data_IF_253260057916
#
_entry.id   IF_253260057916
#
_cell.length_a   1.000
_cell.length_b   1.000
_cell.length_c   1.000
_cell.angle_alpha   90.00
_cell.angle_beta   90.00
_cell.angle_gamma   90.00
#
_symmetry.space_group_name_H-M   'P 1'
#
loop_
_entity.id
_entity.type
_entity.pdbx_description
1 polymer ?
#
# COMPACT_ATOMS: atom_id res chain seq x y z
N UNK A 1 -6.82 2.17 -12.92
CA UNK A 1 -5.57 3.32 -12.74
C UNK A 1 -4.50 2.79 -11.91
N UNK A 2 -3.58 2.70 -12.53
CA UNK A 2 -2.52 1.63 -12.71
C UNK A 2 -1.25 2.73 -12.10
N UNK A 3 -0.95 3.51 -11.64
CA UNK A 3 0.30 4.17 -11.43
C UNK A 3 1.73 3.64 -10.44
N UNK A 4 2.78 4.14 -10.32
CA UNK A 4 3.56 3.28 -9.73
C UNK A 4 3.32 4.05 -8.27
N UNK A 5 4.00 3.17 -7.60
CA UNK A 5 3.95 3.02 -5.80
C UNK A 5 5.61 3.27 -5.39
N UNK A 6 5.99 4.62 -4.45
CA UNK A 6 7.12 4.19 -3.77
C UNK A 6 6.96 4.25 -2.70
N UNK A 7 7.20 3.35 -1.66
CA UNK A 7 7.27 2.75 -0.28
C UNK A 7 8.49 2.05 -0.15
N UNK A 8 8.96 3.26 0.74
CA UNK A 8 10.90 3.02 1.16
C UNK A 8 11.39 2.69 -0.17
N UNK A 9 11.95 1.08 0.04
CA UNK A 9 12.98 1.18 -1.46
C UNK A 9 12.10 0.39 -2.42
N UNK A 10 11.15 0.48 -2.22
CA UNK A 10 10.27 -0.90 -3.12
C UNK A 10 9.53 0.40 -4.48
N UNK A 11 9.36 0.26 -5.55
CA UNK A 11 9.21 0.74 -6.93
C UNK A 11 8.65 0.03 -7.49
N UNK A 12 6.99 0.02 -7.57
CA UNK A 12 6.20 -1.10 -8.20
C UNK A 12 5.02 -0.50 -8.17
N UNK A 13 4.15 -0.82 -9.33
CA UNK A 13 3.15 -0.59 -9.94
C UNK A 13 1.99 -1.40 -9.09
N UNK A 14 0.96 -0.36 -8.94
CA UNK A 14 -0.09 -0.61 -7.83
C UNK A 14 -1.35 -0.27 -8.40
N UNK A 15 -2.48 -1.26 -9.16
CA UNK A 15 -3.70 -1.28 -9.75
C UNK A 15 -4.83 -0.72 -8.66
N UNK A 16 -5.59 0.13 -8.86
CA UNK A 16 -6.39 0.95 -8.07
C UNK A 16 -7.63 -0.22 -8.00
N UNK A 17 -7.68 -0.71 -6.95
CA UNK A 17 -8.99 -1.67 -7.20
C UNK A 17 -10.24 -1.74 -6.85
N UNK A 18 -10.44 -0.30 -5.92
CA UNK A 18 -11.60 0.26 -5.60
C UNK A 18 -11.31 1.04 -4.70
N UNK A 19 -12.32 2.68 -4.69
CA UNK A 19 -12.33 3.42 -3.80
C UNK A 19 -13.57 3.57 -2.86
N UNK A 20 -12.90 3.20 -1.51
CA UNK A 20 -14.04 2.84 -0.30
C UNK A 20 -14.48 3.94 0.16
N UNK A 21 -14.32 4.85 0.24
CA UNK A 21 -14.76 6.10 0.40
C UNK A 21 -13.94 7.62 0.26
N UNK A 22 -14.77 8.51 -0.19
CA UNK A 22 -14.13 10.10 -0.24
C UNK A 22 -14.04 10.34 1.23
N UNK A 23 -13.24 11.25 1.58
CA UNK A 23 -12.84 11.59 2.83
C UNK A 23 -12.56 13.32 2.88
N UNK A 24 -12.69 14.05 3.58
CA UNK A 24 -12.40 15.37 4.31
C UNK A 24 -10.88 15.34 4.52
N UNK A 25 -10.24 15.80 3.93
CA UNK A 25 -8.67 16.20 4.47
C UNK A 25 -8.45 16.74 5.57
N UNK A 26 -8.89 17.47 6.08
CA UNK A 26 -8.60 18.38 7.39
C UNK A 26 -9.84 17.69 8.33
N UNK A 27 -10.90 17.34 8.46
CA UNK A 27 -11.63 16.70 9.45
C UNK A 27 -11.24 14.86 9.40
N UNK A 28 -11.44 14.65 8.48
CA UNK A 28 -11.17 12.82 8.15
C UNK A 28 -12.24 12.37 8.44
N UNK A 29 -13.73 13.02 8.33
CA UNK A 29 -14.75 12.59 7.89
C UNK A 29 -15.14 11.80 6.60
N UNK A 30 -16.09 10.75 6.41
CA UNK A 30 -16.52 10.35 5.53
C UNK A 30 -17.88 11.34 4.60
N UNK A 31 -17.35 11.62 3.31
CA UNK A 31 -17.99 12.60 2.38
C UNK A 31 -18.83 11.57 1.57
N UNK A 32 -18.39 10.75 0.83
CA UNK A 32 -19.12 9.42 -0.18
C UNK A 32 -18.80 8.60 0.59
N UNK A 33 -19.49 7.45 0.23
CA UNK A 33 -19.32 6.24 0.18
C UNK A 33 -19.27 5.70 -1.46
N UNK A 34 -17.95 5.12 -1.62
CA UNK A 34 -18.03 4.44 -2.82
C UNK A 34 -18.44 5.15 -3.96
N UNK A 35 -17.55 6.82 -4.21
CA UNK A 35 -17.53 7.87 -4.92
C UNK A 35 -16.63 7.40 -6.47
N UNK A 36 -17.43 8.14 -7.45
CA UNK A 36 -16.98 7.34 -9.14
C UNK A 36 -15.35 7.68 -9.26
N UNK A 37 -15.50 9.07 -8.59
CA UNK A 37 -14.23 9.30 -8.72
C UNK A 37 -13.57 10.33 -7.80
N UNK A 38 -12.00 10.50 -7.88
CA UNK A 38 -11.57 11.68 -6.80
C UNK A 38 -10.67 12.46 -7.84
N UNK A 39 -11.12 13.71 -7.05
CA UNK A 39 -10.26 14.94 -7.66
C UNK A 39 -9.18 15.35 -7.09
N UNK A 40 -7.72 16.65 -7.87
CA UNK A 40 -7.09 16.95 -7.18
C UNK A 40 -7.51 18.18 -5.87
N UNK A 41 -6.96 17.20 -4.60
CA UNK A 41 -7.23 18.23 -3.29
C UNK A 41 -8.34 17.14 -2.34
N UNK A 42 -9.03 16.37 -2.74
CA UNK A 42 -9.67 15.44 -2.14
C UNK A 42 -8.86 14.17 -1.26
N UNK A 43 -9.46 13.99 -0.30
CA UNK A 43 -8.68 12.57 0.44
C UNK A 43 -9.33 11.61 0.12
N UNK A 44 -9.37 9.95 0.11
CA UNK A 44 -10.32 8.81 -0.31
C UNK A 44 -9.10 7.72 0.50
N UNK A 45 -10.09 6.63 0.88
CA UNK A 45 -9.49 5.46 0.91
C UNK A 45 -9.52 4.40 0.43
N UNK A 46 -8.75 3.84 -0.36
CA UNK A 46 -8.24 2.79 -1.67
C UNK A 46 -7.72 2.12 -1.02
N UNK A 47 -7.98 0.65 -1.91
CA UNK A 47 -7.90 -0.84 -1.67
C UNK A 47 -6.98 -0.70 -3.01
N UNK A 48 -5.88 -1.26 -2.45
CA UNK A 48 -4.82 -1.34 -3.80
C UNK A 48 -4.35 -2.76 -3.67
N UNK A 49 -3.95 -3.11 -5.28
CA UNK A 49 -3.38 -4.15 -5.40
C UNK A 49 -1.96 -4.32 -6.03
N UNK A 50 -1.13 -4.79 -5.51
CA UNK A 50 0.41 -4.62 -6.21
C UNK A 50 0.31 -5.62 -7.13
N UNK A 51 1.08 -4.92 -8.44
CA UNK A 51 1.26 -6.00 -9.42
C UNK A 51 2.25 -7.11 -9.65
N UNK A 52 3.32 -6.84 -8.72
CA UNK A 52 4.40 -7.78 -8.25
C UNK A 52 4.25 -8.20 -6.67
N UNK A 53 4.96 -8.73 -6.16
CA UNK A 53 5.26 -9.37 -4.74
C UNK A 53 6.11 -8.26 -3.94
N UNK A 54 5.17 -7.14 -3.03
CA UNK A 54 5.78 -5.97 -2.51
C UNK A 54 5.57 -6.43 -0.85
N UNK A 55 6.12 -5.84 -0.32
CA UNK A 55 6.02 -5.46 1.23
C UNK A 55 5.43 -3.87 1.58
N UNK A 56 4.90 -4.73 2.40
CA UNK A 56 4.36 -2.86 2.51
C UNK A 56 3.41 -3.25 4.56
N UNK A 57 3.41 -2.37 5.23
CA UNK A 57 3.13 -2.57 6.90
C UNK A 57 2.06 -1.36 6.83
N UNK A 58 1.50 -1.41 8.00
CA UNK A 58 0.26 -0.62 8.67
C UNK A 58 1.30 0.82 9.23
N UNK A 59 0.99 2.12 8.76
CA UNK A 59 1.76 2.88 9.37
C UNK A 59 1.84 2.86 10.73
N UNK A 60 0.88 2.45 11.48
CA UNK A 60 0.72 2.73 12.77
C UNK A 60 2.03 1.48 13.68
N UNK A 61 2.04 0.67 12.55
CA UNK A 61 3.58 -0.39 13.03
C UNK A 61 4.47 -0.27 12.81
N UNK A 62 4.64 0.02 11.51
CA UNK A 62 6.35 0.17 11.40
C UNK A 62 6.31 1.45 9.88
N UNK A 63 6.49 2.94 10.60
CA UNK A 63 5.90 3.94 9.96
C UNK A 63 6.77 4.54 8.79
N UNK A 64 8.13 3.62 8.98
CA UNK A 64 8.78 3.63 7.51
C UNK A 64 8.14 2.98 6.04
N UNK A 65 7.61 2.13 6.52
CA UNK A 65 7.03 1.07 5.36
C UNK A 65 5.93 1.30 5.36
N UNK A 66 5.13 2.38 5.74
CA UNK A 66 3.27 2.87 5.85
C UNK A 66 3.19 4.24 5.03
N UNK A 67 4.21 4.71 4.52
CA UNK A 67 3.95 6.00 4.06
C UNK A 67 4.42 5.71 2.56
N UNK A 68 3.65 6.00 1.39
CA UNK A 68 4.19 5.82 0.07
C UNK A 68 3.62 7.13 -0.94
N UNK A 69 4.03 7.56 -1.65
CA UNK A 69 4.59 8.42 -2.81
C UNK A 69 3.34 7.60 -4.19
N UNK A 70 2.81 7.87 -4.67
CA UNK A 70 1.93 7.96 -6.09
C UNK A 70 2.61 8.55 -7.16
N UNK A 71 3.13 7.75 -7.90
CA UNK A 71 3.86 8.29 -9.59
C UNK A 71 3.37 8.22 -10.49
N UNK A 72 2.47 9.11 -11.42
CA UNK A 72 2.53 9.01 -12.61
C UNK A 72 3.14 9.79 -13.73
N UNK A 73 3.49 9.38 -14.76
CA UNK A 73 4.31 10.15 -15.60
C UNK A 73 5.50 10.98 -15.29
N UNK A 74 6.27 10.64 -14.27
CA UNK A 74 7.47 11.53 -13.46
C UNK A 74 7.02 12.48 -11.96
N UNK A 75 5.47 12.64 -12.53
CA UNK A 75 4.80 13.34 -11.72
C UNK A 75 4.43 13.07 -9.98
N UNK A 76 4.38 13.75 -9.17
CA UNK A 76 3.62 12.84 -7.89
C UNK A 76 2.50 13.26 -8.02
N UNK A 77 1.51 12.35 -8.31
CA UNK A 77 -0.19 12.58 -8.63
C UNK A 77 -0.82 12.59 -6.57
N UNK A 78 -0.64 11.87 -5.83
CA UNK A 78 -0.83 12.10 -4.64
C UNK A 78 -0.07 11.31 -3.52
N UNK A 79 0.23 11.38 -2.37
CA UNK A 79 0.80 10.98 -1.27
C UNK A 79 -0.15 10.19 -0.11
N UNK A 80 0.52 9.12 0.41
CA UNK A 80 -0.73 7.84 1.56
C UNK A 80 -0.05 7.34 2.33
N UNK A 81 -0.74 7.06 3.34
CA UNK A 81 -0.34 6.17 4.03
C UNK A 81 -1.04 4.93 4.33
N UNK A 82 -0.54 3.85 4.37
CA UNK A 82 -1.22 2.58 4.74
C UNK A 82 -1.94 2.21 6.24
N UNK A 83 -3.30 2.36 6.09
CA UNK A 83 -3.99 1.83 6.97
C UNK A 83 -4.07 0.43 7.93
N UNK A 84 -3.93 -0.47 6.96
CA UNK A 84 -4.37 -1.88 6.91
C UNK A 84 -3.52 -2.40 5.38
N UNK A 85 -2.92 -3.72 6.21
CA UNK A 85 -2.49 -4.75 5.17
C UNK A 85 -2.83 -6.18 5.31
N UNK A 86 -3.67 -6.37 4.12
CA UNK A 86 -3.68 -8.01 4.20
C UNK A 86 -2.52 -8.74 3.82
N UNK A 87 -1.80 -9.59 4.81
CA UNK A 87 -0.43 -9.82 4.60
C UNK A 87 -0.96 -11.12 3.61
N UNK A 88 -0.22 -11.87 2.72
CA UNK A 88 -0.52 -12.70 1.63
C UNK A 88 0.74 -14.08 3.17
N UNK A 89 -0.17 -14.87 2.99
CA UNK A 89 0.41 -16.42 3.58
C UNK A 89 1.63 -16.76 2.92
N UNK A 90 2.81 -16.68 3.82
CA UNK A 90 4.10 -17.17 3.52
C UNK A 90 3.35 -18.51 2.38
N UNK A 91 3.51 -18.52 1.23
CA UNK A 91 3.30 -19.81 0.49
C UNK A 91 4.24 -21.40 0.83
N UNK A 92 3.89 -22.59 0.62
CA UNK A 92 4.56 -23.41 1.36
C UNK A 92 6.20 -23.67 0.33
N UNK A 93 6.56 -22.64 -0.40
CA UNK A 93 7.63 -22.29 -1.40
C UNK A 93 8.95 -21.54 -0.61
N UNK A 94 8.57 -21.11 0.58
CA UNK A 94 9.78 -19.91 1.30
C UNK A 94 10.75 -20.90 1.18
N UNK A 95 11.96 -20.76 0.45
CA UNK A 95 13.56 -21.57 0.47
C UNK A 95 13.92 -21.63 1.76
N UNK A 96 13.83 -21.84 2.91
CA UNK A 96 14.89 -21.88 4.14
C UNK A 96 16.15 -22.23 3.69
N UNK A 97 17.17 -21.44 3.53
CA UNK A 97 18.82 -21.69 3.92
C UNK A 97 19.07 -23.06 5.15
N UNK A 98 19.77 -23.80 4.37
CA UNK A 98 20.29 -24.62 5.46
C UNK A 98 20.65 -24.22 6.85
N UNK A 99 21.22 -23.25 6.94
CA UNK A 99 21.70 -22.30 7.90
C UNK A 99 20.73 -21.88 8.81
N UNK A 100 19.65 -21.22 8.32
CA UNK A 100 18.23 -21.19 8.79
C UNK A 100 17.71 -22.44 9.67
N UNK A 101 17.96 -23.09 9.19
CA UNK A 101 17.08 -24.58 9.86
C UNK A 101 18.23 -25.30 10.69
N UNK A 102 19.39 -25.11 10.83
CA UNK A 102 20.55 -24.87 11.81
C UNK A 102 20.28 -24.57 13.10
N UNK A 103 19.79 -23.10 12.68
CA UNK A 103 19.84 -22.45 13.92
C UNK A 103 18.40 -22.45 14.64
N UNK A 104 17.03 -22.70 13.55
CA UNK A 104 15.89 -22.90 14.15
C UNK A 104 15.44 -24.56 15.25
N UNK A 105 16.89 -25.10 15.14
CA UNK A 105 16.86 -26.31 15.65
C UNK A 105 17.57 -26.22 17.31
N UNK A 106 18.49 -25.12 17.41
CA UNK A 106 19.38 -24.84 19.16
C UNK A 106 18.35 -24.28 19.56
#
# INVERSE_FOLDING_TARGET
>A
YSPVIDCHTAHIACKFAEIKTKMDKRSGKTLEEAPKCIKSGDAAMVNMEPSKPMVVEAFTDYPPLGRFAVRDMKQTVAVGVIKSVEKKEPGAGSKVTKSAVKAAKK
#
